data_IF_362387236605
#
_entry.id   IF_362387236605
#
_cell.length_a   1.000
_cell.length_b   1.000
_cell.length_c   1.000
_cell.angle_alpha   90.00
_cell.angle_beta   90.00
_cell.angle_gamma   90.00
#
_symmetry.space_group_name_H-M   'P 1'
#
loop_
_entity.id
_entity.type
_entity.pdbx_description
1 polymer ?
#
# COMPACT_ATOMS: atom_id res chain seq x y z
N UNK A 1 -3.46 -3.09 9.54
CA UNK A 1 -3.55 -3.68 11.28
C UNK A 1 -2.28 -4.24 11.61
N UNK A 2 -1.88 -3.96 12.90
CA UNK A 2 -0.82 -4.46 13.55
C UNK A 2 -0.88 -5.90 13.19
N UNK A 3 -1.85 -7.02 13.54
CA UNK A 3 -1.90 -8.36 13.40
C UNK A 3 -2.91 -8.71 12.70
N UNK A 4 -3.33 -8.63 11.80
CA UNK A 4 -3.95 -9.41 10.20
C UNK A 4 -4.29 -10.36 10.30
N UNK A 5 -5.18 -11.21 10.72
CA UNK A 5 -5.42 -12.61 10.87
C UNK A 5 -6.01 -13.16 9.34
N UNK A 6 -5.91 -13.84 8.56
CA UNK A 6 -6.02 -14.80 8.09
C UNK A 6 -6.65 -16.38 7.93
N UNK A 7 -7.57 -17.02 7.87
CA UNK A 7 -7.99 -18.45 7.77
C UNK A 7 -8.09 -18.94 6.94
N UNK A 8 -7.21 -20.31 6.75
CA UNK A 8 -7.57 -21.20 5.88
C UNK A 8 -7.67 -22.49 6.16
N UNK A 9 -8.64 -22.81 5.08
CA UNK A 9 -9.40 -24.35 5.66
C UNK A 9 -8.92 -25.44 3.95
N UNK A 10 -7.91 -26.00 4.14
CA UNK A 10 -7.77 -27.21 2.99
C UNK A 10 -8.72 -27.94 2.71
N UNK A 11 -9.29 -28.35 3.79
CA UNK A 11 -10.46 -29.20 3.82
C UNK A 11 -11.65 -29.02 2.66
N UNK A 12 -11.93 -27.49 3.22
CA UNK A 12 -13.58 -26.61 2.25
C UNK A 12 -13.03 -25.60 1.28
N UNK A 13 -11.45 -25.67 0.58
CA UNK A 13 -10.76 -25.04 0.04
C UNK A 13 -10.75 -23.25 -0.24
N UNK A 14 -10.85 -22.84 1.01
CA UNK A 14 -11.91 -21.90 1.54
C UNK A 14 -10.90 -20.96 2.32
N UNK A 15 -11.21 -19.60 2.10
CA UNK A 15 -9.87 -18.61 2.62
C UNK A 15 -10.71 -17.40 3.35
N UNK A 16 -11.04 -17.26 4.68
CA UNK A 16 -11.32 -16.22 5.28
C UNK A 16 -10.50 -15.20 5.26
N UNK A 17 -10.45 -14.17 4.27
CA UNK A 17 -9.12 -13.29 4.02
C UNK A 17 -9.13 -12.20 4.79
N UNK A 18 -10.28 -11.40 5.42
CA UNK A 18 -11.08 -10.24 5.56
C UNK A 18 -10.85 -8.84 4.99
N UNK A 19 -10.35 -7.82 5.26
CA UNK A 19 -9.73 -6.63 4.92
C UNK A 19 -8.49 -7.11 4.20
N UNK A 20 -7.23 -8.18 4.31
CA UNK A 20 -6.22 -8.14 3.74
C UNK A 20 -6.83 -8.58 2.02
N UNK A 21 -7.50 -9.23 1.30
CA UNK A 21 -7.69 -9.26 0.39
C UNK A 21 -9.75 -9.50 -0.30
N UNK A 22 -9.29 -8.00 -1.11
CA UNK A 22 -11.00 -7.25 -1.03
C UNK A 22 -10.84 -7.68 -2.85
N UNK A 23 -12.34 -8.09 -3.06
CA UNK A 23 -12.91 -8.19 -4.50
C UNK A 23 -13.32 -6.90 -5.29
N UNK A 24 -12.75 -6.07 -5.15
CA UNK A 24 -13.17 -4.58 -5.82
C UNK A 24 -12.51 -3.16 -5.07
N UNK A 25 -11.78 -3.31 -4.24
CA UNK A 25 -11.54 -2.21 -3.54
C UNK A 25 -10.61 -2.76 -2.99
N UNK A 26 -9.18 -2.04 -2.70
CA UNK A 26 -8.35 -2.26 -1.98
C UNK A 26 -7.94 -1.92 -1.02
N UNK A 27 -7.47 -2.70 0.50
CA UNK A 27 -7.36 -2.62 2.04
C UNK A 27 -6.55 -1.10 1.71
N UNK A 28 -7.10 -0.32 3.28
CA UNK A 28 -6.41 1.05 3.71
C UNK A 28 -4.88 0.79 4.17
N UNK A 29 -4.41 1.04 3.56
CA UNK A 29 -2.43 1.10 4.22
C UNK A 29 -2.03 2.31 4.12
N UNK A 30 -3.04 2.90 5.89
CA UNK A 30 -2.10 4.19 6.31
C UNK A 30 -0.98 3.54 7.23
N UNK A 31 -0.21 5.00 7.07
CA UNK A 31 0.35 5.19 8.34
C UNK A 31 -0.59 6.09 9.60
N UNK A 32 0.05 6.07 11.13
CA UNK A 32 -0.60 6.08 11.54
C UNK A 32 0.16 7.18 12.74
N UNK A 33 -0.02 8.36 13.23
CA UNK A 33 0.23 9.21 14.22
C UNK A 33 1.26 8.73 15.29
N UNK A 34 0.46 7.76 16.00
CA UNK A 34 1.23 6.82 16.92
C UNK A 34 2.69 5.64 15.86
N UNK A 35 2.83 6.32 14.90
CA UNK A 35 3.77 5.22 14.02
C UNK A 35 3.97 5.50 13.11
N UNK A 36 4.73 7.05 13.16
CA UNK A 36 5.54 7.57 12.09
C UNK A 36 6.24 7.71 10.73
N UNK A 37 6.86 6.32 11.39
CA UNK A 37 8.58 5.87 10.63
C UNK A 37 7.78 4.90 10.06
N UNK A 38 6.67 4.04 10.59
CA UNK A 38 6.24 2.85 10.23
C UNK A 38 6.03 2.52 8.52
N UNK A 39 6.50 1.37 7.79
CA UNK A 39 6.26 1.34 6.62
C UNK A 39 5.16 0.14 6.74
N UNK A 40 4.09 0.63 6.50
CA UNK A 40 2.64 -0.89 6.40
C UNK A 40 2.61 -1.17 4.74
N UNK A 41 3.10 -0.24 4.15
CA UNK A 41 2.82 -0.59 2.39
C UNK A 41 4.09 -1.79 2.32
N UNK A 42 5.61 -1.55 2.83
CA UNK A 42 6.42 -2.52 2.75
C UNK A 42 5.56 -3.92 3.09
N UNK A 43 5.01 -4.18 4.31
CA UNK A 43 4.36 -5.27 5.32
C UNK A 43 3.15 -5.61 4.32
N UNK A 44 2.12 -5.26 4.25
CA UNK A 44 1.23 -5.19 3.48
C UNK A 44 1.95 -5.79 1.77
N UNK A 45 2.63 -5.54 1.36
CA UNK A 45 2.78 -6.26 -0.20
C UNK A 45 3.51 -7.23 0.26
N UNK A 46 4.86 -7.79 1.31
CA UNK A 46 5.50 -8.84 1.72
C UNK A 46 4.07 -9.58 2.07
N UNK A 47 3.05 -9.69 3.04
CA UNK A 47 1.84 -10.42 3.36
C UNK A 47 1.28 -11.00 2.19
N UNK A 48 1.15 -10.25 1.16
CA UNK A 48 0.32 -10.33 0.01
C UNK A 48 0.82 -11.16 -0.71
N UNK A 49 2.29 -11.35 -1.58
CA UNK A 49 3.07 -11.60 -1.96
C UNK A 49 3.46 -13.37 -1.23
N UNK A 50 3.24 -12.96 -0.10
CA UNK A 50 3.81 -14.93 0.86
C UNK A 50 1.95 -15.37 0.42
N UNK A 51 0.85 -14.93 1.17
CA UNK A 51 -0.54 -15.09 0.87
C UNK A 51 -0.10 -16.30 -0.59
N UNK A 52 -0.01 -15.25 -1.62
CA UNK A 52 0.20 -16.01 -2.78
C UNK A 52 0.86 -16.79 -3.29
N UNK A 53 1.78 -17.09 -2.64
CA UNK A 53 3.03 -18.37 -2.87
C UNK A 53 2.39 -19.06 -1.52
N UNK A 54 2.14 -18.82 -0.54
CA UNK A 54 1.80 -19.86 0.27
C UNK A 54 0.56 -20.65 0.27
N UNK A 55 -0.74 -20.19 -0.33
CA UNK A 55 -2.10 -20.72 -0.77
C UNK A 55 -1.85 -21.33 -2.22
N UNK A 56 -2.93 -21.91 -2.23
CA UNK A 56 -3.38 -22.48 -3.96
C UNK A 56 -4.01 -21.17 -4.27
N UNK A 57 -4.70 -21.44 -5.72
CA UNK A 57 -5.57 -20.47 -6.29
C UNK A 57 -6.81 -21.07 -6.71
N UNK A 58 -7.20 -22.43 -6.21
CA UNK A 58 -8.39 -22.73 -6.27
C UNK A 58 -9.31 -22.59 -5.11
N UNK A 59 -9.05 -21.40 -4.52
CA UNK A 59 -9.94 -21.08 -3.11
C UNK A 59 -10.98 -20.65 -3.55
N UNK A 60 -11.84 -20.56 -2.52
CA UNK A 60 -13.29 -19.75 -2.33
C UNK A 60 -12.84 -18.56 -1.31
N UNK A 61 -12.47 -17.34 -1.47
CA UNK A 61 -12.12 -16.47 -0.98
C UNK A 61 -13.63 -15.87 -0.27
N UNK A 62 -13.23 -15.89 1.11
CA UNK A 62 -14.10 -15.18 2.20
C UNK A 62 -14.02 -13.32 2.33
N UNK A 63 -14.25 -12.57 2.05
CA UNK A 63 -13.64 -11.31 1.82
C UNK A 63 -14.87 -10.43 3.39
N UNK A 64 -13.93 -9.55 4.03
CA UNK A 64 -14.99 -8.49 5.04
C UNK A 64 -16.05 -8.11 4.10
N UNK A 65 -15.61 -7.57 3.21
CA UNK A 65 -16.18 -6.72 1.98
C UNK A 65 -16.54 -6.95 0.48
N UNK A 66 -17.51 -7.19 0.56
CA UNK A 66 -18.25 -7.37 -0.92
C UNK A 66 -18.57 -8.85 -1.09
N UNK A 67 -18.51 -9.66 -2.38
CA UNK A 67 -18.89 -10.86 -2.63
C UNK A 67 -17.77 -11.81 -2.57
N UNK A 68 -18.18 -12.87 -2.27
CA UNK A 68 -17.15 -14.22 -1.85
C UNK A 68 -16.79 -14.22 -3.04
N UNK A 69 -15.86 -15.00 -3.73
CA UNK A 69 -15.26 -15.07 -4.88
C UNK A 69 -14.03 -16.22 -4.96
N UNK A 70 -13.70 -16.19 -6.38
CA UNK A 70 -12.47 -17.40 -6.94
C UNK A 70 -11.36 -16.60 -7.84
N UNK A 71 -9.98 -17.01 -7.89
CA UNK A 71 -9.02 -16.29 -8.20
C UNK A 71 -8.00 -15.23 -7.33
N UNK A 72 -7.68 -16.18 -5.96
CA UNK A 72 -6.82 -15.70 -4.92
C UNK A 72 -5.75 -14.56 -6.02
N UNK A 73 -4.88 -16.16 -6.12
CA UNK A 73 -3.21 -15.44 -7.21
C UNK A 73 -3.88 -13.98 -7.56
N UNK A 74 -4.72 -14.32 -8.98
CA UNK A 74 -5.19 -13.10 -10.41
C UNK A 74 -5.25 -11.86 -8.98
N UNK A 75 -5.86 -12.10 -8.19
CA UNK A 75 -6.53 -10.85 -7.42
C UNK A 75 -5.50 -10.38 -6.41
N UNK A 76 -4.37 -11.12 -5.88
CA UNK A 76 -3.17 -10.78 -5.34
C UNK A 76 -2.37 -9.66 -6.19
N UNK A 77 -2.20 -10.49 -7.56
CA UNK A 77 -1.25 -9.87 -8.36
C UNK A 77 -1.80 -8.65 -8.75
N UNK A 78 -2.89 -8.07 -8.87
CA UNK A 78 -3.69 -7.33 -9.38
C UNK A 78 -3.43 -6.18 -8.04
N UNK A 79 -3.30 -6.61 -6.95
CA UNK A 79 -3.62 -5.54 -5.70
C UNK A 79 -1.78 -5.32 -5.84
N UNK A 80 -1.21 -5.88 -5.55
CA UNK A 80 0.28 -5.83 -5.31
C UNK A 80 0.26 -4.96 -6.75
N UNK A 81 0.82 -5.46 -8.27
CA UNK A 81 0.91 -4.45 -9.11
C UNK A 81 0.24 -2.73 -9.21
N UNK A 82 -0.99 -2.96 -8.20
CA UNK A 82 -1.72 -2.04 -7.87
C UNK A 82 -0.78 -0.84 -7.63
N UNK A 83 -0.10 -1.22 -6.45
CA UNK A 83 0.59 -0.18 -5.40
C UNK A 83 1.99 0.06 -6.10
N UNK A 84 2.48 -1.02 -6.74
CA UNK A 84 4.10 -1.18 -7.50
C UNK A 84 3.43 0.63 -8.36
N UNK A 85 2.73 0.39 -9.25
CA UNK A 85 2.23 1.52 -10.10
C UNK A 85 2.26 2.87 -9.36
N UNK A 86 1.63 2.86 -8.22
CA UNK A 86 0.92 3.95 -7.67
C UNK A 86 3.03 4.75 -6.96
N UNK A 87 3.76 3.54 -6.59
CA UNK A 87 4.91 3.37 -6.04
C UNK A 87 5.66 4.40 -7.28
N UNK A 88 5.61 3.52 -8.45
CA UNK A 88 6.37 4.57 -9.36
C UNK A 88 5.82 5.69 -10.20
N UNK A 89 4.43 6.08 -10.04
CA UNK A 89 3.99 7.43 -10.57
C UNK A 89 4.19 8.51 -9.51
N UNK A 90 3.76 8.15 -8.13
CA UNK A 90 4.72 9.05 -7.16
C UNK A 90 6.12 9.11 -7.29
N UNK A 91 7.05 8.71 -7.04
CA UNK A 91 8.17 8.68 -7.41
C UNK A 91 8.89 9.72 -8.72
N UNK A 92 7.93 9.90 -9.97
CA UNK A 92 8.15 10.32 -11.10
C UNK A 92 7.68 11.89 -10.73
N UNK A 93 6.63 11.91 -10.05
CA UNK A 93 6.04 13.30 -9.61
C UNK A 93 6.97 14.10 -8.29
N UNK A 94 7.88 13.21 -7.59
CA UNK A 94 8.92 13.80 -6.50
C UNK A 94 10.20 14.42 -7.45
N UNK A 95 10.44 14.56 -8.55
CA UNK A 95 11.03 15.68 -9.37
C UNK A 95 11.53 16.91 -8.87
N UNK A 96 10.46 17.22 -7.99
CA UNK A 96 10.60 18.62 -7.56
C UNK A 96 10.41 18.24 -5.71
N UNK A 97 10.44 18.79 -5.07
CA UNK A 97 10.17 18.33 -3.56
C UNK A 97 8.79 18.51 -3.41
N UNK A 98 8.10 17.77 -2.67
CA UNK A 98 6.36 17.76 -2.00
C UNK A 98 6.35 17.53 -0.86
N UNK A 99 5.64 18.12 -0.18
CA UNK A 99 4.99 17.32 1.08
C UNK A 99 3.63 16.49 0.96
N UNK A 100 3.59 15.45 1.66
CA UNK A 100 2.54 14.79 1.68
C UNK A 100 1.14 14.86 1.28
N UNK A 101 0.51 16.12 1.89
CA UNK A 101 -0.82 16.37 0.95
C UNK A 101 -0.57 16.85 -0.51
N UNK A 102 0.26 17.40 -1.22
CA UNK A 102 0.47 17.29 -2.37
C UNK A 102 0.67 16.25 -3.31
N UNK A 103 0.96 15.19 -2.44
CA UNK A 103 0.56 13.65 -3.32
C UNK A 103 -0.66 13.26 -3.28
N UNK A 104 -1.81 13.89 -3.30
CA UNK A 104 -3.03 13.24 -3.23
C UNK A 104 -3.77 12.83 -4.54
N UNK A 105 -3.45 14.25 -5.08
CA UNK A 105 -3.76 13.90 -6.94
C UNK A 105 -3.27 12.55 -7.87
N UNK A 106 -2.26 12.30 -7.32
CA UNK A 106 -1.40 10.76 -8.04
C UNK A 106 -1.60 9.84 -7.39
N UNK A 107 -1.92 9.62 -5.71
CA UNK A 107 -2.23 8.75 -5.50
C UNK A 107 -4.16 8.41 -5.48
N UNK A 108 -4.63 9.16 -5.49
CA UNK A 108 -6.21 9.13 -5.49
C UNK A 108 -6.58 9.53 -6.80
N UNK A 109 -8.13 9.01 -7.42
CA UNK A 109 -8.66 9.39 -8.20
C UNK A 109 -9.49 10.13 -8.17
N UNK A 110 -9.85 10.40 -7.23
CA UNK A 110 -10.86 11.18 -6.37
C UNK A 110 -10.56 12.60 -5.25
N UNK A 111 -11.17 13.21 -5.62
CA UNK A 111 -10.78 14.42 -4.68
C UNK A 111 -11.54 14.65 -3.31
N UNK A 112 -9.62 14.64 -2.44
CA UNK A 112 -9.85 14.42 -1.58
C UNK A 112 -10.50 15.55 -0.49
N UNK A 113 -11.66 15.29 0.36
CA UNK A 113 -12.34 16.56 1.01
C UNK A 113 -12.87 15.79 2.61
N UNK A 114 -12.99 16.93 3.51
CA UNK A 114 -13.41 16.57 5.09
C UNK A 114 -12.23 15.57 5.48
N UNK A 115 -13.66 14.93 6.37
CA UNK A 115 -12.63 13.50 6.76
C UNK A 115 -11.88 12.64 5.97
N UNK A 116 -11.75 12.46 4.77
CA UNK A 116 -11.12 11.77 4.12
C UNK A 116 -9.64 12.49 4.06
N UNK A 117 -9.05 13.30 4.55
CA UNK A 117 -8.19 14.12 4.34
C UNK A 117 -6.95 13.48 5.24
N UNK A 118 -7.21 12.75 6.48
CA UNK A 118 -6.53 12.43 7.28
C UNK A 118 -6.01 11.44 7.08
N UNK A 119 -7.18 9.83 6.32
CA UNK A 119 -6.80 8.80 5.72
C UNK A 119 -6.17 9.21 4.15
N UNK A 120 -5.93 9.88 3.27
CA UNK A 120 -5.69 10.04 2.56
C UNK A 120 -4.13 10.53 2.73
N UNK A 121 -3.79 11.18 3.99
CA UNK A 121 -2.30 11.61 4.42
C UNK A 121 -2.24 10.47 4.98
N UNK A 122 -2.54 9.38 5.72
CA UNK A 122 -1.57 8.35 6.46
C UNK A 122 -1.17 7.51 5.25
N UNK A 123 -2.35 7.41 3.82
CA UNK A 123 -1.69 5.92 3.09
C UNK A 123 -0.75 7.12 2.02
N UNK A 124 -0.62 8.55 1.79
CA UNK A 124 0.52 8.88 1.22
C UNK A 124 2.24 8.94 1.45
N UNK A 125 1.57 8.78 2.92
CA UNK A 125 2.94 8.89 3.94
C UNK A 125 3.38 7.50 3.79
N UNK A 126 2.52 6.36 3.83
CA UNK A 126 3.04 4.83 3.68
C UNK A 126 3.58 4.54 2.38
N UNK A 127 2.95 5.23 1.51
CA UNK A 127 3.90 5.40 -0.08
C UNK A 127 4.98 6.08 0.40
N UNK A 128 5.29 7.19 0.66
CA UNK A 128 6.86 7.60 0.88
C UNK A 128 7.46 7.45 1.59
N UNK A 129 6.70 6.39 2.57
CA UNK A 129 7.63 5.39 3.31
C UNK A 129 8.47 4.11 3.04
N UNK A 130 7.40 3.65 2.20
CA UNK A 130 8.14 2.74 1.33
C UNK A 130 9.01 2.82 -0.18
N UNK A 131 8.45 4.30 -0.54
CA UNK A 131 10.11 4.93 -1.26
C UNK A 131 11.24 5.36 -0.58
N UNK A 132 10.75 5.43 0.44
CA UNK A 132 12.33 6.21 1.79
C UNK A 132 13.11 4.76 1.85
N UNK A 133 12.27 3.42 2.44
CA UNK A 133 13.19 2.28 2.67
C UNK A 133 13.78 1.65 1.70
N UNK A 134 13.28 1.71 0.49
CA UNK A 134 13.59 1.12 -1.23
C UNK A 134 15.16 2.34 -1.47
N UNK A 135 15.11 3.43 -0.49
CA UNK A 135 15.94 4.66 -0.46
C UNK A 135 16.06 4.93 -2.61
N UNK A 136 14.72 5.46 -2.85
CA UNK A 136 14.32 6.05 -3.91
C UNK A 136 14.05 7.28 -3.86
N UNK A 137 13.94 7.69 -2.71
CA UNK A 137 13.68 9.67 -2.06
C UNK A 137 14.34 9.50 -0.87
N UNK A 138 14.62 10.95 -0.40
CA UNK A 138 15.10 11.80 0.47
C UNK A 138 13.68 12.14 0.98
N UNK A 139 13.89 12.83 2.51
CA UNK A 139 13.05 13.82 3.15
C UNK A 139 13.81 14.40 4.10
N UNK A 140 13.39 15.94 4.12
CA UNK A 140 14.07 16.92 4.50
C UNK A 140 13.30 17.67 5.31
N UNK A 141 12.97 18.66 6.76
CA UNK A 141 11.89 19.53 7.06
C UNK A 141 12.49 20.86 6.69
N UNK A 142 11.26 22.11 6.32
CA UNK A 142 11.93 23.25 6.30
C UNK A 142 11.88 23.75 7.87
N UNK A 143 12.11 24.91 7.95
CA UNK A 143 12.36 25.96 8.95
C UNK A 143 10.67 25.69 9.86
N UNK A 144 9.45 25.43 9.44
CA UNK A 144 8.46 25.28 10.13
C UNK A 144 8.39 23.50 11.07
N UNK A 145 9.01 22.65 10.50
CA UNK A 145 9.24 21.54 10.90
C UNK A 145 8.48 20.81 9.53
N UNK A 146 8.22 21.32 8.48
CA UNK A 146 7.27 20.97 7.33
C UNK A 146 7.76 19.99 6.65
N UNK A 147 7.80 18.13 6.65
CA UNK A 147 8.39 17.62 5.79
C UNK A 147 8.38 17.49 4.20
N UNK A 148 9.22 17.70 3.42
CA UNK A 148 9.15 17.69 2.13
C UNK A 148 10.14 16.18 1.76
N UNK A 149 9.68 16.09 0.75
CA UNK A 149 9.72 14.34 -0.13
C UNK A 149 10.47 14.85 -1.59
N UNK A 150 11.96 14.37 -1.98
CA UNK A 150 12.35 14.25 -3.58
C UNK A 150 12.79 13.29 -3.87
N UNK A 151 12.77 13.04 -5.24
CA UNK A 151 13.08 11.70 -5.75
C UNK A 151 15.07 11.63 -5.46
N UNK A 152 15.70 10.87 -5.56
CA UNK A 152 16.76 10.54 -5.31
C UNK A 152 16.85 9.82 -7.36
N UNK A 153 17.36 10.53 -8.91
CA UNK A 153 17.36 9.48 -9.60
C UNK A 153 18.25 8.82 -10.50
N UNK A 154 19.48 8.93 -9.33
CA UNK A 154 20.15 7.75 -9.06
C UNK A 154 19.92 6.29 -8.42
N UNK A 155 18.94 6.30 -8.74
CA UNK A 155 18.18 5.28 -7.36
C UNK A 155 17.04 4.43 -8.16
N UNK A 156 16.66 5.19 -9.40
CA UNK A 156 15.33 4.56 -9.72
C UNK A 156 15.06 3.03 -9.82
N UNK A 157 15.90 2.18 -10.03
CA UNK A 157 15.84 0.46 -10.14
C UNK A 157 15.97 -0.20 -8.61
N UNK A 158 16.03 0.26 -7.70
CA UNK A 158 16.03 -0.42 -6.27
C UNK A 158 14.17 -0.93 -6.21
N UNK A 159 14.17 -2.58 -6.42
CA UNK A 159 12.95 -2.86 -6.20
C UNK A 159 13.30 -4.09 -5.25
N UNK A 160 12.36 -4.31 -4.32
CA UNK A 160 12.37 -5.43 -3.43
C UNK A 160 12.49 -6.10 -4.23
N UNK A 161 13.20 -7.68 -4.12
CA UNK A 161 12.98 -9.25 -4.34
C UNK A 161 11.74 -9.79 -4.07
#
# INVERSE_FOLDING_TARGET
>A
APEHITLYCPALKCLISGDQVLPRITSNVSVFPTEPEGNPLREWLTSNARIRELLPDDLLVLPAHGNPFYGLHRRLTQLIDGHERDLDTLYDFLSEPRRAVDCFDVLFQSTIKGDMVSMATGESIAHLNCLMDRRRIRRFADDEGVFWYQQLPEKRQIRIP
#
